data_IF_627671457177
#
_entry.id   IF_627671457177
#
_cell.length_a   1.000
_cell.length_b   1.000
_cell.length_c   1.000
_cell.angle_alpha   90.00
_cell.angle_beta   90.00
_cell.angle_gamma   90.00
#
_symmetry.space_group_name_H-M   'P 1'
#
loop_
_entity.id
_entity.type
_entity.pdbx_description
1 polymer ?
#
# COMPACT_ATOMS: atom_id res chain seq x y z
N UNK A 1 1.45 6.89 -19.94
CA UNK A 1 1.85 6.06 -20.10
C UNK A 1 1.05 5.22 -18.61
N UNK A 2 0.65 4.45 -18.79
CA UNK A 2 0.17 3.77 -16.97
C UNK A 2 1.69 3.74 -16.27
N UNK A 3 1.86 3.61 -14.94
CA UNK A 3 2.56 3.66 -14.55
C UNK A 3 3.04 1.75 -14.30
N UNK A 4 2.63 0.78 -14.46
CA UNK A 4 2.89 -0.32 -14.81
C UNK A 4 3.56 -0.32 -16.13
N UNK A 5 2.88 0.12 -17.27
CA UNK A 5 4.11 -0.18 -18.47
C UNK A 5 5.82 0.46 -18.37
N UNK A 6 5.54 1.61 -17.58
CA UNK A 6 7.03 2.15 -16.91
C UNK A 6 7.85 1.01 -15.85
N UNK A 7 7.06 0.44 -14.85
CA UNK A 7 8.16 -0.29 -14.51
C UNK A 7 8.25 -1.79 -15.11
N UNK A 8 7.44 -2.39 -16.16
CA UNK A 8 7.60 -3.25 -16.78
C UNK A 8 8.81 -2.89 -17.30
N UNK A 9 9.26 -1.94 -18.28
CA UNK A 9 10.46 -1.09 -18.93
C UNK A 9 11.27 -1.21 -18.17
N UNK A 10 11.58 -1.06 -16.94
CA UNK A 10 12.41 -0.73 -15.85
C UNK A 10 12.75 -2.34 -15.53
N UNK A 11 11.89 -3.44 -15.44
CA UNK A 11 12.28 -4.64 -15.09
C UNK A 11 12.89 -5.23 -16.34
N UNK A 12 12.74 -5.04 -17.90
CA UNK A 12 13.38 -5.59 -18.93
C UNK A 12 14.74 -4.70 -19.04
N UNK A 13 14.60 -3.74 -18.46
CA UNK A 13 16.20 -2.39 -18.54
C UNK A 13 16.82 -3.46 -17.26
N UNK A 14 16.40 -4.30 -16.05
CA UNK A 14 17.30 -4.21 -15.24
C UNK A 14 18.04 -5.92 -15.74
N UNK A 15 17.34 -6.65 -16.86
CA UNK A 15 17.59 -8.10 -17.38
C UNK A 15 18.31 -7.48 -18.86
N UNK A 16 18.95 -6.14 -19.10
CA UNK A 16 20.03 -5.91 -19.81
C UNK A 16 19.47 -5.62 -21.23
N UNK A 17 17.93 -5.17 -20.92
CA UNK A 17 16.93 -4.86 -22.31
C UNK A 17 17.33 -3.20 -22.99
N UNK A 18 18.34 -2.89 -22.19
CA UNK A 18 19.00 -1.32 -22.59
C UNK A 18 18.67 -0.74 -23.84
N UNK A 19 19.05 -1.22 -25.01
CA UNK A 19 19.45 -1.23 -26.27
C UNK A 19 18.21 -1.40 -26.92
N UNK A 20 17.24 -2.56 -26.59
CA UNK A 20 15.93 -2.66 -27.09
C UNK A 20 14.83 -1.75 -26.86
N UNK A 21 15.25 -1.18 -25.67
CA UNK A 21 13.93 0.24 -24.91
C UNK A 21 14.48 1.10 -25.45
N UNK A 22 15.42 1.66 -25.59
CA UNK A 22 16.22 2.93 -26.63
C UNK A 22 15.64 2.65 -28.04
N UNK A 23 15.92 1.70 -28.69
CA UNK A 23 15.72 1.53 -30.45
C UNK A 23 13.88 1.69 -30.11
N UNK A 24 13.21 0.87 -29.33
CA UNK A 24 11.79 0.77 -29.35
C UNK A 24 11.46 2.73 -29.45
N UNK A 25 12.09 3.02 -28.50
CA UNK A 25 11.75 4.77 -28.06
C UNK A 25 11.94 5.56 -29.02
N UNK A 26 12.77 5.33 -30.07
CA UNK A 26 12.27 6.13 -31.72
C UNK A 26 11.58 5.94 -32.29
N UNK A 27 10.40 5.28 -32.14
CA UNK A 27 9.20 4.82 -32.61
C UNK A 27 8.09 5.51 -31.69
N UNK A 28 8.45 6.31 -30.83
CA UNK A 28 7.23 6.83 -29.90
C UNK A 28 7.47 8.62 -30.33
N UNK A 29 6.05 8.86 -30.22
CA UNK A 29 6.02 10.59 -30.31
C UNK A 29 7.25 11.10 -29.22
N UNK A 30 7.42 12.50 -29.58
CA UNK A 30 8.49 13.43 -29.22
C UNK A 30 7.94 13.23 -27.03
N UNK A 31 6.92 13.52 -27.32
CA UNK A 31 6.50 13.67 -25.54
C UNK A 31 6.58 11.63 -24.98
N UNK A 32 6.36 11.37 -25.56
CA UNK A 32 6.24 10.01 -25.63
C UNK A 32 7.65 9.14 -24.95
N UNK A 33 8.87 9.77 -25.77
CA UNK A 33 10.24 9.43 -26.15
C UNK A 33 10.78 10.60 -24.50
N UNK A 34 10.19 11.64 -24.47
CA UNK A 34 10.80 12.51 -23.76
C UNK A 34 10.21 11.67 -21.80
N UNK A 35 9.28 10.73 -22.30
CA UNK A 35 8.56 10.23 -21.06
C UNK A 35 9.50 8.83 -20.77
N UNK A 36 9.54 8.05 -21.73
CA UNK A 36 10.60 7.00 -21.62
C UNK A 36 12.28 7.31 -21.03
N UNK A 37 12.58 8.05 -21.94
CA UNK A 37 13.91 8.75 -21.14
C UNK A 37 13.97 9.23 -19.93
N UNK A 38 12.69 9.98 -19.61
CA UNK A 38 13.47 10.57 -18.15
C UNK A 38 12.84 9.27 -16.97
N UNK A 39 11.61 8.17 -17.28
CA UNK A 39 11.46 7.82 -16.32
C UNK A 39 11.59 5.89 -16.57
N UNK A 40 12.55 5.57 -17.60
CA UNK A 40 13.19 4.16 -17.30
C UNK A 40 14.46 4.36 -18.10
N UNK A 41 14.95 5.42 -19.00
CA UNK A 41 16.26 5.28 -19.31
C UNK A 41 17.52 5.82 -18.48
N UNK A 42 16.87 7.08 -18.28
CA UNK A 42 17.68 7.95 -16.97
C UNK A 42 17.41 7.61 -15.96
N UNK A 43 16.15 6.82 -15.51
CA UNK A 43 15.97 6.25 -13.97
C UNK A 43 17.20 5.00 -13.67
N UNK A 44 17.55 5.45 -12.60
CA UNK A 44 18.61 4.65 -12.08
C UNK A 44 18.34 3.80 -10.82
N UNK A 45 18.24 2.69 -10.60
CA UNK A 45 18.05 1.55 -9.36
C UNK A 45 18.77 1.96 -8.18
N UNK A 46 18.09 2.27 -7.24
CA UNK A 46 18.22 2.72 -5.61
C UNK A 46 18.79 1.36 -5.26
N UNK A 47 20.47 0.96 -5.48
CA UNK A 47 20.91 -0.38 -4.70
C UNK A 47 21.25 0.09 -3.54
N UNK A 48 20.74 -1.06 -2.80
CA UNK A 48 20.75 -1.26 -1.32
C UNK A 48 21.42 -2.75 -1.20
N UNK A 49 22.38 -1.92 -0.10
CA UNK A 49 23.33 -3.21 0.64
C UNK A 49 22.75 -4.20 1.57
N UNK A 50 22.99 -5.61 1.21
CA UNK A 50 22.32 -6.96 1.56
C UNK A 50 23.03 -6.93 3.15
N UNK A 51 21.64 -7.43 3.98
CA UNK A 51 22.33 -7.24 5.72
C UNK A 51 23.17 -8.19 5.51
N UNK A 52 24.03 -8.53 6.27
CA UNK A 52 25.11 -9.29 6.88
C UNK A 52 24.49 -9.86 8.12
N UNK A 53 25.22 -10.86 8.31
CA UNK A 53 24.83 -12.03 9.78
C UNK A 53 24.95 -10.72 10.90
N UNK A 54 26.03 -9.67 10.73
CA UNK A 54 25.73 -8.57 11.95
C UNK A 54 24.48 -7.62 11.75
N UNK A 55 24.19 -7.42 10.73
CA UNK A 55 23.31 -6.56 10.69
C UNK A 55 21.90 -7.10 10.54
N UNK A 56 21.36 -8.07 10.41
CA UNK A 56 20.34 -8.52 10.86
C UNK A 56 19.84 -8.87 12.08
N UNK A 57 18.63 -8.13 11.61
CA UNK A 57 17.87 -8.60 13.36
C UNK A 57 17.87 -9.83 13.96
N UNK A 58 17.80 -9.98 15.16
CA UNK A 58 17.92 -11.14 15.98
C UNK A 58 16.64 -12.17 15.86
N UNK A 59 15.52 -11.24 15.57
CA UNK A 59 14.29 -11.87 15.39
C UNK A 59 14.09 -12.77 14.27
N UNK A 60 14.71 -11.77 13.30
CA UNK A 60 15.19 -12.89 11.43
C UNK A 60 15.93 -13.71 11.64
N UNK A 61 16.99 -13.34 12.22
CA UNK A 61 18.00 -14.76 12.23
C UNK A 61 17.71 -15.85 12.95
N UNK A 62 16.48 -15.59 14.34
CA UNK A 62 16.08 -16.98 14.60
C UNK A 62 14.74 -17.82 13.85
N UNK A 63 14.37 -16.71 13.11
CA UNK A 63 13.09 -17.39 12.25
C UNK A 63 13.67 -18.06 11.07
N UNK A 64 14.88 -17.74 10.57
CA UNK A 64 15.88 -17.87 9.13
C UNK A 64 16.10 -19.66 9.51
N UNK A 65 15.90 -19.54 10.95
CA UNK A 65 16.78 -21.52 11.28
C UNK A 65 15.37 -22.46 11.32
N UNK A 66 13.95 -21.58 10.94
CA UNK A 66 13.16 -22.92 11.14
C UNK A 66 13.28 -23.99 9.90
N UNK A 67 13.41 -25.19 10.30
CA UNK A 67 13.08 -26.19 9.50
C UNK A 67 12.23 -25.95 8.39
N UNK A 68 10.99 -25.77 8.74
CA UNK A 68 10.27 -25.44 7.49
C UNK A 68 10.77 -24.58 6.05
N UNK A 69 11.61 -23.89 6.00
CA UNK A 69 12.65 -23.18 5.43
C UNK A 69 13.53 -24.08 4.43
N UNK A 70 13.73 -25.14 4.77
CA UNK A 70 14.55 -26.06 4.13
C UNK A 70 14.64 -26.86 3.28
N UNK A 71 13.42 -27.23 2.74
CA UNK A 71 12.87 -27.87 2.30
C UNK A 71 11.96 -27.81 1.13
N UNK A 72 11.62 -26.49 1.20
CA UNK A 72 10.48 -25.34 -0.08
C UNK A 72 11.63 -24.73 -1.48
N UNK A 73 10.78 -24.67 -2.52
CA UNK A 73 10.98 -23.73 -3.50
C UNK A 73 9.73 -23.38 -4.10
N UNK A 74 9.78 -21.94 -4.46
CA UNK A 74 8.98 -21.39 -5.16
C UNK A 74 8.89 -21.37 -7.28
N UNK A 75 9.08 -22.34 -7.26
CA UNK A 75 9.37 -21.84 -8.64
C UNK A 75 9.14 -21.19 -10.15
N UNK A 76 8.01 -20.59 -9.84
CA UNK A 76 7.06 -19.54 -10.68
C UNK A 76 7.92 -18.00 -10.39
N UNK A 77 8.33 -17.83 -9.71
CA UNK A 77 8.75 -16.54 -9.41
C UNK A 77 10.39 -16.36 -8.36
N UNK A 78 11.54 -16.19 -8.76
CA UNK A 78 12.61 -15.84 -8.02
C UNK A 78 12.17 -14.39 -7.32
N UNK A 79 12.98 -14.93 -6.36
CA UNK A 79 13.05 -13.49 -5.12
C UNK A 79 13.76 -12.16 -5.87
N UNK A 80 14.65 -12.28 -6.64
CA UNK A 80 15.20 -11.16 -7.51
C UNK A 80 14.48 -10.35 -8.46
N UNK A 81 13.41 -10.63 -8.75
CA UNK A 81 12.32 -10.21 -9.56
C UNK A 81 11.25 -9.82 -8.76
N UNK A 82 11.40 -9.50 -7.64
CA UNK A 82 10.50 -8.60 -6.60
C UNK A 82 11.54 -7.52 -5.98
N UNK A 83 10.45 -6.19 -6.01
CA UNK A 83 11.06 -5.33 -4.93
C UNK A 83 12.15 -5.78 -3.93
N UNK A 84 13.38 -4.96 -3.51
CA UNK A 84 13.80 -5.06 -2.56
C UNK A 84 12.88 -5.23 -0.87
N UNK A 85 13.25 -5.61 -0.42
CA UNK A 85 12.58 -5.25 1.38
C UNK A 85 13.92 -4.74 2.13
N UNK A 86 13.27 -3.88 2.37
CA UNK A 86 14.61 -3.07 3.37
C UNK A 86 14.33 -2.48 4.74
N UNK A 87 15.61 -2.74 5.05
CA UNK A 87 15.61 -2.24 6.47
C UNK A 87 16.64 -1.12 6.79
N UNK A 88 15.91 0.19 6.86
CA UNK A 88 16.78 1.28 6.64
C UNK A 88 17.47 1.26 5.47
N UNK A 89 18.52 1.30 5.52
CA UNK A 89 19.98 1.25 4.10
C UNK A 89 20.21 0.25 3.70
N UNK A 90 19.48 -0.70 4.73
CA UNK A 90 19.88 -2.01 3.62
C UNK A 90 18.58 -2.77 3.10
N UNK A 91 19.02 -4.06 2.24
CA UNK A 91 18.14 -5.06 2.03
C UNK A 91 18.10 -6.13 2.21
N UNK A 92 17.25 -7.11 2.60
CA UNK A 92 17.29 -8.47 2.66
C UNK A 92 18.23 -8.84 1.74
N UNK A 93 19.25 -10.13 2.31
CA UNK A 93 19.95 -10.44 1.74
C UNK A 93 18.83 -11.77 0.29
N UNK A 94 19.63 -12.30 -1.10
CA UNK A 94 18.65 -13.33 -2.11
C UNK A 94 18.65 -14.25 -1.43
N UNK A 95 19.11 -14.85 0.07
CA UNK A 95 18.59 -15.90 0.97
C UNK A 95 17.13 -15.69 1.52
N UNK A 96 18.01 -14.38 2.39
CA UNK A 96 16.81 -13.95 3.15
C UNK A 96 15.23 -13.48 2.41
N UNK A 97 15.49 -13.33 1.17
CA UNK A 97 14.17 -12.86 0.48
C UNK A 97 13.40 -13.94 -0.01
N UNK A 98 14.05 -15.25 -0.96
CA UNK A 98 14.22 -16.56 -0.84
C UNK A 98 13.09 -17.33 0.14
N UNK A 99 13.68 -17.05 1.37
CA UNK A 99 13.31 -17.42 2.57
C UNK A 99 12.28 -16.86 3.37
N UNK A 100 11.81 -15.27 2.66
CA UNK A 100 10.59 -14.85 3.30
C UNK A 100 9.34 -15.37 2.03
N UNK A 101 9.73 -15.38 0.94
CA UNK A 101 8.64 -16.22 -0.31
C UNK A 101 8.30 -17.53 0.50
N UNK A 102 9.17 -18.45 0.99
CA UNK A 102 9.00 -19.80 1.72
C UNK A 102 7.99 -19.22 2.68
N UNK A 103 8.04 -18.58 3.68
CA UNK A 103 7.41 -17.85 4.75
C UNK A 103 6.06 -17.96 4.73
N UNK A 104 5.92 -16.74 3.35
CA UNK A 104 4.82 -16.29 3.38
C UNK A 104 3.92 -17.40 2.76
N UNK A 105 3.89 -18.44 2.79
CA UNK A 105 3.03 -19.43 2.15
C UNK A 105 2.37 -20.18 3.48
N UNK A 106 2.96 -20.03 4.91
CA UNK A 106 2.38 -20.47 6.05
C UNK A 106 2.00 -19.48 6.36
N UNK A 107 0.28 -19.20 7.38
CA UNK A 107 -0.37 -17.51 7.85
C UNK A 107 0.79 -17.62 9.24
N UNK A 108 0.92 -16.05 9.67
CA UNK A 108 1.83 -15.74 10.63
C UNK A 108 3.23 -16.81 11.23
N UNK A 109 3.90 -16.73 9.92
CA UNK A 109 5.19 -17.84 9.87
C UNK A 109 5.82 -16.36 10.95
N UNK A 110 6.88 -17.45 11.96
CA UNK A 110 8.05 -16.04 12.50
C UNK A 110 9.09 -15.03 11.83
N UNK A 111 8.95 -15.54 10.84
CA UNK A 111 9.81 -15.02 9.56
C UNK A 111 8.79 -13.64 8.68
N UNK A 112 8.00 -14.22 8.62
CA UNK A 112 7.04 -13.12 8.04
C UNK A 112 6.57 -12.01 9.16
N UNK A 113 6.15 -12.90 10.52
CA UNK A 113 5.83 -11.27 11.73
C UNK A 113 7.42 -10.88 11.64
N UNK A 114 8.59 -10.77 12.02
CA UNK A 114 9.88 -10.69 11.96
C UNK A 114 10.08 -9.53 10.99
N UNK A 115 9.88 -9.97 9.93
CA UNK A 115 10.18 -9.17 8.68
C UNK A 115 8.98 -7.66 8.48
N UNK A 116 7.68 -7.92 8.84
CA UNK A 116 7.08 -6.93 9.41
C UNK A 116 6.57 -5.97 10.24
N UNK A 117 7.56 -6.35 11.43
CA UNK A 117 7.90 -5.90 12.54
C UNK A 117 9.26 -4.69 12.16
N UNK A 118 10.22 -5.72 11.45
CA UNK A 118 11.52 -4.64 11.65
C UNK A 118 11.99 -3.91 9.95
N UNK A 119 11.35 -4.37 8.81
CA UNK A 119 11.59 -4.08 7.42
C UNK A 119 10.46 -2.59 7.33
N UNK A 120 11.14 -1.68 6.37
CA UNK A 120 10.07 -0.69 5.86
C UNK A 120 8.76 -1.23 5.47
N UNK A 121 7.66 -0.29 5.62
CA UNK A 121 6.46 -0.85 5.40
C UNK A 121 6.07 -0.29 3.82
N UNK A 122 6.50 0.61 3.17
CA UNK A 122 6.31 0.77 1.93
C UNK A 122 7.55 -0.61 1.27
N UNK A 123 8.81 -1.02 1.17
CA UNK A 123 9.22 -1.80 0.96
C UNK A 123 8.49 -2.67 0.98
N UNK A 124 8.12 -3.55 2.00
CA UNK A 124 7.29 -4.62 2.35
C UNK A 124 5.93 -5.23 1.31
N UNK A 125 4.84 -4.05 1.32
CA UNK A 125 4.23 -3.44 0.23
C UNK A 125 4.22 -3.72 -0.77
N UNK A 126 5.34 -3.14 -1.51
CA UNK A 126 5.85 -3.01 -2.93
C UNK A 126 5.96 -4.70 -3.41
N UNK A 127 6.78 -5.65 -2.10
CA UNK A 127 7.60 -6.97 -2.07
C UNK A 127 6.09 -7.66 -2.79
N UNK A 128 5.06 -7.56 -1.60
CA UNK A 128 4.01 -8.69 -1.72
C UNK A 128 2.77 -8.16 -2.94
N UNK A 129 2.82 -6.90 -3.19
CA UNK A 129 2.18 -6.16 -4.28
C UNK A 129 2.42 -6.66 -5.81
N UNK A 130 3.89 -6.34 -5.46
CA UNK A 130 4.73 -6.90 -7.19
C UNK A 130 4.53 -8.67 -7.29
N UNK A 131 4.14 -9.19 -6.22
CA UNK A 131 4.09 -10.95 -5.76
C UNK A 131 2.56 -10.94 -6.37
N UNK A 132 1.64 -10.45 -5.75
CA UNK A 132 0.40 -10.53 -6.47
C UNK A 132 0.21 -10.08 -8.10
N UNK A 133 0.86 -9.05 -8.32
CA UNK A 133 0.34 -8.88 -9.90
C UNK A 133 0.77 -9.79 -10.59
N UNK A 134 2.47 -10.54 -10.15
CA UNK A 134 2.68 -11.94 -11.18
C UNK A 134 1.53 -13.02 -11.23
N UNK A 135 1.52 -13.41 -9.68
CA UNK A 135 0.40 -14.27 -9.75
C UNK A 135 -0.63 -13.97 -10.27
N UNK A 136 -1.41 -12.91 -10.44
CA UNK A 136 -2.17 -12.60 -11.37
C UNK A 136 -2.17 -12.89 -13.10
N UNK A 137 -1.09 -12.25 -13.60
CA UNK A 137 -0.14 -12.32 -15.12
C UNK A 137 -0.25 -13.78 -15.13
N UNK A 138 0.07 -14.65 -14.08
CA UNK A 138 -0.17 -16.20 -14.42
C UNK A 138 -1.67 -16.93 -14.63
N UNK A 139 -2.42 -16.32 -15.03
CA UNK A 139 -3.54 -16.13 -14.46
C UNK A 139 -4.84 -16.93 -13.29
N UNK A 140 -3.55 -16.58 -12.31
CA UNK A 140 -4.24 -16.83 -10.89
C UNK A 140 -4.70 -18.21 -10.25
N UNK A 141 -2.99 -18.96 -10.90
CA UNK A 141 -3.46 -20.42 -10.07
C UNK A 141 -3.46 -20.58 -9.08
N UNK A 142 -5.15 -21.38 -8.54
CA UNK A 142 -5.31 -21.87 -7.39
C UNK A 142 -4.44 -22.71 -6.45
N UNK A 143 -3.35 -23.26 -6.59
CA UNK A 143 -1.92 -23.71 -6.10
C UNK A 143 -1.38 -22.92 -5.05
N UNK A 144 -1.27 -21.76 -5.77
CA UNK A 144 -0.32 -20.22 -5.13
C UNK A 144 -1.14 -19.41 -4.96
N UNK A 145 -2.62 -19.57 -4.49
CA UNK A 145 -3.16 -18.64 -3.75
C UNK A 145 -2.51 -17.93 -3.05
N UNK A 146 -1.75 -18.43 -1.80
CA UNK A 146 -0.87 -18.03 -0.80
C UNK A 146 -0.28 -16.42 -1.33
N UNK A 147 -0.06 -16.26 -2.60
CA UNK A 147 0.66 -14.87 -3.07
C UNK A 147 -0.45 -13.96 -3.15
N UNK A 148 -1.77 -14.55 -3.00
CA UNK A 148 -2.58 -13.14 -3.30
C UNK A 148 -2.87 -13.47 -1.47
N UNK A 149 -2.79 -14.21 -0.51
CA UNK A 149 -2.74 -13.53 0.94
C UNK A 149 -1.56 -13.28 1.64
N UNK A 150 -0.47 -13.41 0.68
CA UNK A 150 1.05 -13.19 1.25
C UNK A 150 0.49 -11.47 1.48
N UNK A 151 -0.70 -10.88 0.81
CA UNK A 151 -0.90 -9.12 0.43
C UNK A 151 -1.38 -8.72 2.11
N UNK A 152 -2.37 -9.84 2.70
CA UNK A 152 -2.88 -9.36 3.79
C UNK A 152 -1.79 -9.63 4.86
N UNK A 153 -0.88 -10.63 4.86
CA UNK A 153 0.33 -10.26 6.25
C UNK A 153 1.32 -9.26 5.72
N UNK A 154 1.87 -9.04 4.93
CA UNK A 154 2.97 -7.53 4.29
C UNK A 154 2.55 -6.84 3.99
N UNK A 155 1.21 -6.42 3.74
CA UNK A 155 0.80 -5.12 2.59
C UNK A 155 0.42 -4.54 3.72
N UNK A 156 -0.02 -3.02 3.12
CA UNK A 156 -0.23 -1.65 3.72
C UNK A 156 -1.46 -1.56 3.13
N UNK A 157 -1.81 0.06 2.98
CA UNK A 157 -2.59 0.78 3.05
C UNK A 157 -2.50 1.14 1.28
N UNK A 158 -1.60 1.20 0.61
CA UNK A 158 -1.40 1.19 -0.70
C UNK A 158 -2.12 -0.14 -1.31
N UNK A 159 -1.63 -1.07 -1.03
CA UNK A 159 -1.71 -2.48 -1.48
C UNK A 159 -3.68 -2.65 -1.23
N UNK A 160 -4.24 -2.06 0.15
CA UNK A 160 -5.24 -2.07 0.52
C UNK A 160 -6.33 -1.23 -0.99
N UNK A 161 -5.85 -0.34 -1.32
CA UNK A 161 -6.29 0.42 -2.15
C UNK A 161 -6.46 0.43 -3.53
N UNK A 162 -5.26 -0.67 -3.64
CA UNK A 162 -5.35 -1.00 -5.20
C UNK A 162 -6.12 -2.51 -5.49
N UNK A 163 -6.17 -3.04 -4.33
CA UNK A 163 -7.24 -4.25 -4.25
C UNK A 163 -8.39 -4.08 -4.13
N UNK A 164 -8.95 -3.06 -3.51
CA UNK A 164 -10.61 -3.26 -3.17
C UNK A 164 -11.38 -2.82 -4.67
N UNK A 165 -10.50 -2.09 -5.42
CA UNK A 165 -11.67 -1.72 -7.31
C UNK A 165 -11.39 -3.54 -7.85
N UNK A 166 -10.46 -4.30 -7.25
CA UNK A 166 -10.50 -5.30 -8.16
C UNK A 166 -11.17 -5.96 -7.40
N UNK A 167 -11.62 -6.02 -5.94
CA UNK A 167 -12.69 -7.20 -5.52
C UNK A 167 -14.24 -6.83 -5.95
N UNK A 168 -14.39 -5.29 -5.80
CA UNK A 168 -15.55 -5.18 -6.13
C UNK A 168 -15.90 -5.19 -8.17
N UNK A 169 -14.61 -5.69 -9.01
CA UNK A 169 -15.35 -6.05 -9.86
C UNK A 169 -15.01 -8.08 -10.16
N UNK A 170 -14.40 -8.25 -9.49
CA UNK A 170 -14.63 -9.68 -9.68
C UNK A 170 -15.42 -10.59 -9.75
N UNK A 171 -16.74 -10.40 -8.95
CA UNK A 171 -18.34 -11.07 -8.93
C UNK A 171 -18.39 -11.06 -10.29
N UNK A 172 -18.11 -9.73 -11.48
CA UNK A 172 -18.98 -9.69 -12.38
C UNK A 172 -17.75 -10.61 -13.39
N UNK A 173 -16.86 -10.92 -13.07
CA UNK A 173 -15.86 -11.63 -13.92
C UNK A 173 -15.62 -13.20 -13.95
N UNK A 174 -16.89 -13.41 -12.89
CA UNK A 174 -17.54 -14.87 -12.22
C UNK A 174 -16.25 -15.10 -11.38
N UNK A 175 -15.30 -14.68 -10.88
CA UNK A 175 -14.36 -14.30 -9.69
C UNK A 175 -15.23 -14.56 -8.66
N UNK A 176 -16.03 -14.83 -7.77
CA UNK A 176 -16.75 -14.94 -6.66
C UNK A 176 -15.79 -14.96 -5.64
N UNK A 177 -14.94 -16.49 -5.25
CA UNK A 177 -14.50 -16.70 -4.46
C UNK A 177 -13.36 -15.67 -4.15
N UNK A 178 -12.42 -15.15 -5.38
CA UNK A 178 -11.05 -14.46 -5.26
C UNK A 178 -12.01 -12.68 -4.67
N UNK A 179 -12.99 -12.67 -4.79
CA UNK A 179 -13.50 -11.33 -4.47
C UNK A 179 -13.67 -11.51 -2.66
N UNK A 180 -14.31 -12.76 -1.85
CA UNK A 180 -14.48 -13.43 -0.93
C UNK A 180 -12.42 -13.38 -0.34
N UNK A 181 -11.74 -13.63 -1.08
CA UNK A 181 -10.75 -13.94 0.03
C UNK A 181 -9.80 -12.78 -0.54
N UNK A 182 -10.28 -11.68 -1.54
CA UNK A 182 -9.92 -10.56 -1.08
C UNK A 182 -10.21 -9.40 -0.17
N UNK A 183 -11.27 -9.94 0.57
CA UNK A 183 -11.77 -9.45 2.10
C UNK A 183 -11.31 -10.04 2.88
N UNK A 184 -11.16 -11.42 3.34
CA UNK A 184 -10.08 -11.41 4.11
C UNK A 184 -8.58 -11.15 4.08
N UNK A 185 -7.91 -11.06 2.98
CA UNK A 185 -6.71 -10.01 2.59
C UNK A 185 -6.70 -8.87 2.98
N UNK A 186 -7.91 -7.89 2.96
CA UNK A 186 -7.80 -6.47 3.59
C UNK A 186 -8.18 -6.47 5.36
N UNK A 187 -8.77 -7.85 5.98
CA UNK A 187 -8.55 -7.80 7.02
C UNK A 187 -7.57 -8.00 7.76
N UNK A 188 -6.55 -9.02 7.15
CA UNK A 188 -5.09 -9.03 7.14
C UNK A 188 -4.38 -8.45 7.37
N UNK A 189 -4.50 -7.16 6.30
CA UNK A 189 -3.71 -5.98 6.46
C UNK A 189 -4.14 -5.41 7.71
N UNK A 190 -5.71 -4.97 7.80
CA UNK A 190 -5.78 -4.39 8.99
C UNK A 190 -5.48 -3.21 9.70
N UNK A 191 -5.21 -2.70 8.64
CA UNK A 191 -5.08 -0.86 9.09
C UNK A 191 -6.45 -0.28 9.23
N UNK A 192 -6.36 0.81 9.69
CA UNK A 192 -7.76 1.72 9.04
C UNK A 192 -8.16 2.08 8.33
N UNK A 193 -7.26 2.16 7.04
CA UNK A 193 -7.32 2.22 5.78
C UNK A 193 -8.26 1.13 5.21
N UNK A 194 -7.53 -0.51 5.26
CA UNK A 194 -7.95 -1.13 4.94
C UNK A 194 -9.27 -1.81 5.60
N UNK A 195 -9.65 -1.55 6.60
CA UNK A 195 -10.87 -1.83 7.22
C UNK A 195 -11.90 -0.67 6.77
N UNK A 196 -11.43 0.82 6.70
CA UNK A 196 -12.65 1.23 6.07
C UNK A 196 -12.68 1.16 4.70
N UNK A 197 -11.66 0.09 3.86
CA UNK A 197 -12.19 -0.48 2.39
C UNK A 197 -13.30 -1.02 2.72
N UNK A 198 -12.85 -2.13 3.47
CA UNK A 198 -14.02 -3.17 3.72
C UNK A 198 -15.47 -2.41 4.27
N UNK A 199 -15.67 -1.55 5.03
CA UNK A 199 -16.96 -0.76 5.08
C UNK A 199 -17.79 -0.20 4.11
N UNK A 200 -16.64 0.22 3.09
CA UNK A 200 -17.07 0.93 1.51
C UNK A 200 -17.75 -0.35 0.89
N UNK A 201 -17.40 -1.40 1.07
CA UNK A 201 -17.54 -2.47 0.26
C UNK A 201 -19.09 -3.21 1.19
N UNK A 202 -19.56 -3.21 2.27
CA UNK A 202 -20.32 -3.39 3.17
C UNK A 202 -21.67 -2.51 3.03
N UNK A 203 -21.24 -0.99 2.67
CA UNK A 203 -22.27 0.10 2.58
C UNK A 203 -22.44 -0.02 1.18
N UNK A 204 -21.80 -0.26 -0.06
CA UNK A 204 -22.09 0.48 -1.31
C UNK A 204 -21.93 -0.89 -2.17
N UNK A 205 -21.85 -1.98 -2.38
CA UNK A 205 -21.45 -2.75 -3.52
C UNK A 205 -22.71 -3.57 -4.08
N UNK A 206 -22.49 -3.19 -5.44
CA UNK A 206 -23.69 -3.88 -6.58
C UNK A 206 -24.00 -5.58 -6.56
N UNK A 207 -23.16 -6.03 -6.12
CA UNK A 207 -23.01 -7.80 -5.59
C UNK A 207 -23.14 -7.99 -3.89
N UNK A 208 -24.63 -8.83 -4.31
CA UNK A 208 -25.14 -8.87 -2.70
C UNK A 208 -24.52 -9.59 -2.31
N UNK A 209 -24.39 -10.57 -2.75
CA UNK A 209 -23.31 -11.91 -1.99
C UNK A 209 -22.00 -11.36 -1.40
N UNK A 210 -20.99 -10.49 -2.16
CA UNK A 210 -20.19 -10.01 -1.32
C UNK A 210 -20.32 -8.88 -0.64
N UNK A 211 -21.46 -8.09 -0.35
CA UNK A 211 -21.56 -7.11 0.55
C UNK A 211 -22.54 -7.64 1.34
N UNK A 212 -22.89 -8.77 1.82
CA UNK A 212 -22.83 -9.93 2.97
C UNK A 212 -21.43 -10.42 3.55
N UNK A 213 -20.72 -10.87 3.08
CA UNK A 213 -19.93 -11.11 2.88
C UNK A 213 -19.02 -10.06 3.82
N UNK A 214 -18.72 -8.49 3.55
CA UNK A 214 -17.87 -7.40 4.19
C UNK A 214 -18.85 -7.31 5.40
N UNK A 215 -19.81 -7.74 5.27
CA UNK A 215 -20.89 -7.04 6.64
C UNK A 215 -20.50 -8.23 7.65
N UNK A 216 -20.33 -9.73 7.43
CA UNK A 216 -20.09 -10.85 8.18
C UNK A 216 -18.39 -10.38 8.92
N UNK A 217 -17.48 -9.74 7.80
CA UNK A 217 -16.02 -9.51 7.93
C UNK A 217 -16.06 -8.24 9.05
N UNK A 218 -16.76 -7.10 8.83
CA UNK A 218 -16.85 -6.33 9.80
C UNK A 218 -17.43 -6.59 11.08
N UNK A 219 -18.65 -7.52 11.20
CA UNK A 219 -19.18 -7.30 12.23
C UNK A 219 -17.76 -8.97 13.26
N UNK A 220 -17.50 -10.00 12.51
CA UNK A 220 -16.12 -10.50 13.03
C UNK A 220 -15.04 -9.55 13.50
N UNK A 221 -14.59 -8.63 13.05
CA UNK A 221 -13.47 -7.96 13.63
C UNK A 221 -14.07 -7.19 14.55
N UNK A 222 -15.46 -6.37 14.44
CA UNK A 222 -15.93 -5.64 15.75
C UNK A 222 -16.04 -6.78 17.06
N UNK A 223 -16.72 -8.10 17.21
CA UNK A 223 -16.51 -8.62 17.56
C UNK A 223 -15.07 -9.21 18.32
N UNK A 224 -14.19 -9.47 17.87
CA UNK A 224 -13.04 -9.78 18.01
C UNK A 224 -12.13 -8.37 18.69
N UNK A 225 -13.10 -7.00 18.80
CA UNK A 225 -12.48 -6.11 19.48
C UNK A 225 -12.93 -5.49 20.38
N UNK A 226 -14.22 -6.58 21.28
CA UNK A 226 -15.61 -5.84 21.79
C UNK A 226 -16.49 -4.53 21.40
N UNK A 227 -16.69 -4.62 20.51
CA UNK A 227 -16.80 -3.08 19.92
C UNK A 227 -18.53 -3.74 18.92
N UNK A 228 -19.35 -2.91 18.72
CA UNK A 228 -20.25 -2.60 17.97
C UNK A 228 -19.69 -2.79 16.49
N UNK A 229 -20.55 -2.79 15.39
CA UNK A 229 -20.49 -2.95 14.29
C UNK A 229 -19.99 -1.19 13.72
N UNK A 230 -21.07 -0.66 14.36
CA UNK A 230 -21.44 1.00 14.52
C UNK A 230 -19.91 1.36 14.96
N UNK A 231 -20.04 0.98 16.14
CA UNK A 231 -18.58 1.62 16.96
C UNK A 231 -17.40 1.53 16.03
N UNK A 232 -16.62 0.28 15.46
CA UNK A 232 -16.35 -0.11 14.74
C UNK A 232 -15.98 1.13 13.06
N UNK A 233 -17.46 0.86 12.64
CA UNK A 233 -17.08 1.94 11.70
C UNK A 233 -17.12 3.57 12.31
N UNK A 234 -17.23 3.77 13.47
CA UNK A 234 -16.73 5.04 13.73
C UNK A 234 -15.35 5.15 14.38
N UNK A 235 -14.34 4.61 14.43
CA UNK A 235 -12.98 4.32 14.76
C UNK A 235 -11.89 3.63 13.19
N UNK A 236 -12.26 3.20 12.62
CA UNK A 236 -11.49 3.10 11.70
C UNK A 236 -11.72 4.11 10.46
N UNK A 237 -11.54 5.03 11.07
CA UNK A 237 -11.37 6.52 10.21
C UNK A 237 -9.95 6.81 10.53
N UNK A 238 -8.64 6.41 9.01
CA UNK A 238 -7.07 6.28 8.90
C UNK A 238 -7.16 8.36 9.68
N UNK A 239 -6.19 8.43 10.00
CA UNK A 239 -5.67 9.94 10.64
C UNK A 239 -4.87 10.66 9.39
N UNK A 240 -4.07 9.72 8.71
CA UNK A 240 -3.68 10.14 7.37
C UNK A 240 -2.71 11.02 7.78
N UNK A 241 -1.74 10.71 9.17
CA UNK A 241 -0.93 11.07 9.77
C UNK A 241 -0.96 12.92 9.88
N UNK A 242 -2.24 13.30 10.21
CA UNK A 242 -2.66 14.64 10.10
C UNK A 242 -2.47 15.01 11.65
N UNK A 243 -2.29 16.06 11.95
CA UNK A 243 -1.92 16.51 13.37
C UNK A 243 -3.29 16.87 13.61
N UNK A 244 -3.71 17.32 14.79
CA UNK A 244 -5.20 18.04 15.86
C UNK A 244 -5.12 19.34 14.78
N UNK A 245 -4.72 19.64 14.12
CA UNK A 245 -4.96 20.85 13.21
C UNK A 245 -5.14 20.90 11.71
N UNK A 246 -5.44 19.51 11.52
CA UNK A 246 -5.25 18.75 10.33
C UNK A 246 -4.32 18.98 9.26
N UNK A 247 -3.18 19.02 9.30
CA UNK A 247 -2.16 19.79 9.21
C UNK A 247 -1.09 18.47 9.01
N UNK A 248 0.14 18.09 8.18
CA UNK A 248 1.34 17.13 7.94
C UNK A 248 2.15 18.08 7.33
N UNK A 249 3.75 17.91 7.30
CA UNK A 249 4.48 18.45 6.88
C UNK A 249 5.77 17.37 5.78
N UNK A 250 5.57 17.57 4.86
CA UNK A 250 6.53 16.66 3.78
C UNK A 250 7.87 17.63 3.86
N UNK A 251 8.78 16.82 4.02
CA UNK A 251 10.38 16.94 3.88
C UNK A 251 10.86 17.17 2.22
N UNK A 252 11.39 17.55 1.87
CA UNK A 252 12.70 17.73 0.81
C UNK A 252 14.16 17.67 1.30
N UNK A 253 14.27 18.05 2.54
CA UNK A 253 15.50 18.41 3.77
C UNK A 253 15.67 19.67 3.76
N UNK A 254 16.57 20.69 3.05
CA UNK A 254 16.34 22.23 3.07
C UNK A 254 14.65 22.71 2.77
N UNK A 255 13.69 22.07 2.19
CA UNK A 255 12.45 22.69 1.93
C UNK A 255 11.45 21.71 2.69
N UNK A 256 10.43 22.52 3.25
CA UNK A 256 9.49 21.90 4.09
C UNK A 256 8.17 22.18 3.23
N UNK A 257 7.66 21.26 3.47
CA UNK A 257 5.90 21.66 2.69
C UNK A 257 5.04 21.50 3.63
N UNK A 258 4.22 22.30 4.06
CA UNK A 258 2.73 22.12 4.97
C UNK A 258 1.58 21.64 4.06
N UNK A 259 1.24 20.70 4.26
CA UNK A 259 -0.50 20.03 4.09
C UNK A 259 -1.38 20.67 5.07
N UNK A 260 -2.63 21.32 4.11
CA UNK A 260 -4.00 21.32 4.85
C UNK A 260 -5.45 21.03 4.56
N UNK A 261 -6.24 20.81 4.70
CA UNK A 261 -7.13 20.18 3.87
C UNK A 261 -8.13 21.77 3.36
N UNK A 262 -8.66 21.93 2.38
CA UNK A 262 -9.67 22.81 1.95
C UNK A 262 -11.31 22.24 2.50
N UNK A 263 -12.15 23.09 2.94
CA UNK A 263 -13.73 22.79 3.05
C UNK A 263 -14.62 21.66 2.76
N UNK A 264 -14.00 21.18 1.23
CA UNK A 264 -13.97 20.31 0.38
C UNK A 264 -13.33 19.01 0.67
N UNK A 265 -12.31 19.01 2.24
CA UNK A 265 -11.55 18.16 2.12
C UNK A 265 -10.64 17.58 0.55
N UNK A 266 -10.46 18.84 -0.21
CA UNK A 266 -9.00 18.65 -0.49
C UNK A 266 -7.70 18.85 -0.15
N UNK A 267 -6.66 18.45 -0.38
CA UNK A 267 -5.46 18.60 0.40
C UNK A 267 -4.93 20.20 -0.48
N UNK A 268 -4.51 21.05 0.20
CA UNK A 268 -3.64 22.12 -0.06
C UNK A 268 -2.31 22.65 0.30
N UNK A 269 -0.99 22.38 -0.48
CA UNK A 269 -0.22 22.12 -0.27
C UNK A 269 0.67 24.19 0.09
N UNK A 270 1.29 24.41 1.08
CA UNK A 270 2.20 25.44 1.45
C UNK A 270 3.63 24.69 1.71
N UNK A 271 4.75 26.03 1.18
CA UNK A 271 5.47 25.88 1.64
C UNK A 271 6.40 27.01 2.89
N UNK A 272 7.15 26.05 3.88
CA UNK A 272 7.24 26.79 5.01
C UNK A 272 8.53 27.80 4.44
N UNK A 273 8.26 29.02 5.75
CA UNK A 273 9.21 29.63 5.47
C UNK A 273 9.54 30.74 4.19
N UNK A 274 9.09 30.42 3.00
CA UNK A 274 8.36 31.19 1.95
C UNK A 274 7.38 32.00 2.14
N UNK A 275 7.62 33.59 1.12
CA UNK A 275 6.99 34.53 1.41
C UNK A 275 5.29 33.84 1.40
N UNK A 276 3.95 34.41 1.81
CA UNK A 276 2.66 33.88 1.33
C UNK A 276 2.36 33.59 -0.17
N UNK A 277 2.72 32.21 -0.63
CA UNK A 277 1.99 31.68 -1.59
C UNK A 277 1.09 31.35 -1.74
N UNK A 278 -0.09 31.55 -2.81
CA UNK A 278 -1.11 30.85 -3.05
C UNK A 278 -1.01 29.41 -2.65
N UNK A 279 -1.81 28.75 -2.34
CA UNK A 279 -1.68 27.15 -1.78
C UNK A 279 -2.07 26.43 -3.52
N UNK A 280 -1.72 25.14 -3.15
CA UNK A 280 -1.07 24.69 -4.77
C UNK A 280 -1.76 22.79 -4.34
N UNK A 281 -2.44 22.24 -5.45
CA UNK A 281 -3.28 21.27 -5.33
C UNK A 281 -2.07 19.82 -5.20
N UNK A 282 -0.87 20.37 -5.30
CA UNK A 282 0.16 19.42 -5.42
C UNK A 282 1.86 19.75 -5.06
N UNK A 283 2.16 18.41 -4.44
CA UNK A 283 3.50 18.99 -4.16
C UNK A 283 4.67 19.21 -5.17
N UNK A 284 5.50 20.23 -4.93
CA UNK A 284 6.25 20.71 -6.12
C UNK A 284 6.84 19.02 -6.56
N UNK A 285 7.49 19.64 -7.99
CA UNK A 285 8.37 18.52 -8.53
C UNK A 285 10.00 19.09 -7.49
N UNK A 286 11.00 17.74 -7.10
CA UNK A 286 12.15 18.06 -6.24
C UNK A 286 12.82 18.61 -7.41
N UNK A 287 13.99 19.68 -6.87
CA UNK A 287 14.97 20.58 -7.34
C UNK A 287 16.47 19.96 -6.86
N UNK A 288 17.53 20.48 -7.53
CA UNK A 288 18.98 20.06 -7.50
C UNK A 288 19.10 20.45 -6.12
N UNK A 289 18.63 21.40 -5.13
CA UNK A 289 19.17 21.48 -4.14
C UNK A 289 18.41 20.63 -2.73
N UNK A 290 17.39 20.06 -3.18
CA UNK A 290 16.89 18.94 -2.10
C UNK A 290 17.03 17.98 -1.98
N UNK A 291 17.32 17.05 -1.23
CA UNK A 291 17.10 15.95 -0.69
C UNK A 291 16.31 15.00 -1.80
N UNK A 292 17.06 14.35 -2.58
CA UNK A 292 16.78 13.41 -3.54
C UNK A 292 15.66 11.78 -2.82
N UNK A 293 16.35 11.78 -1.37
CA UNK A 293 15.68 10.54 -1.07
C UNK A 293 14.56 10.62 -0.69
N UNK A 294 14.73 11.60 0.08
CA UNK A 294 13.31 12.47 1.21
C UNK A 294 12.65 12.60 0.21
N UNK A 295 12.81 13.88 -1.10
CA UNK A 295 11.75 14.27 -1.68
C UNK A 295 11.12 13.06 -2.25
N UNK A 296 11.88 12.18 -2.96
CA UNK A 296 11.13 10.75 -3.28
C UNK A 296 10.39 10.41 -2.05
N UNK A 297 10.34 9.81 -1.18
CA UNK A 297 9.76 9.29 -0.43
C UNK A 297 8.44 10.86 0.37
N UNK A 298 8.31 11.61 0.26
CA UNK A 298 7.45 12.53 0.27
C UNK A 298 6.38 12.47 -0.65
N UNK A 299 6.92 12.47 -2.07
CA UNK A 299 5.94 12.24 -2.98
C UNK A 299 5.33 11.18 -2.94
N UNK A 300 5.89 9.81 -2.47
CA UNK A 300 5.46 8.92 -2.39
C UNK A 300 3.94 8.85 -1.29
N UNK A 301 4.15 9.22 -0.16
CA UNK A 301 3.60 9.49 0.92
C UNK A 301 2.55 10.58 0.55
N UNK A 302 2.58 11.15 -0.19
CA UNK A 302 1.85 12.31 -0.65
C UNK A 302 0.58 11.65 -1.63
N UNK A 303 1.19 11.39 -2.64
CA UNK A 303 0.08 10.32 -3.34
C UNK A 303 -0.49 8.97 -2.82
N UNK A 304 -0.03 8.60 -1.98
CA UNK A 304 -0.68 7.76 -1.02
C UNK A 304 -2.06 8.39 -0.46
N UNK A 305 -1.41 9.55 0.95
CA UNK A 305 -2.05 10.62 1.07
C UNK A 305 -3.33 11.18 0.31
N UNK A 306 -3.18 11.45 -1.24
CA UNK A 306 -4.56 11.91 -1.77
C UNK A 306 -5.30 10.82 -1.88
N UNK A 307 -5.00 9.43 -2.20
CA UNK A 307 -5.84 8.38 -2.33
C UNK A 307 -6.43 8.01 -1.10
N UNK A 308 -6.07 7.96 0.09
CA UNK A 308 -6.23 7.39 1.34
C UNK A 308 -7.73 8.70 1.64
N UNK A 309 -7.42 9.95 1.73
CA UNK A 309 -7.94 10.80 2.01
C UNK A 309 -9.12 10.83 0.93
N UNK A 310 -9.34 10.77 -0.07
CA UNK A 310 -10.66 10.60 -1.29
C UNK A 310 -11.69 10.14 -0.95
N UNK A 311 -10.92 8.29 -0.73
CA UNK A 311 -11.72 7.03 -0.45
C UNK A 311 -12.20 7.51 1.27
N UNK A 312 -11.31 7.48 1.85
CA UNK A 312 -11.97 8.37 3.53
C UNK A 312 -13.37 9.17 3.27
N UNK A 313 -13.37 10.75 2.82
CA UNK A 313 -14.34 11.56 2.15
C UNK A 313 -15.50 10.67 1.79
N UNK A 314 -15.43 9.73 0.70
CA UNK A 314 -15.96 9.02 0.10
C UNK A 314 -17.03 7.97 1.46
N UNK A 315 -16.20 7.83 1.71
CA UNK A 315 -16.48 6.43 2.53
C UNK A 315 -17.64 6.98 4.25
N UNK A 316 -16.64 8.19 4.49
CA UNK A 316 -17.33 9.07 5.88
C UNK A 316 -18.46 9.81 5.24
N UNK A 317 -18.50 9.98 4.24
CA UNK A 317 -20.11 10.84 3.85
C UNK A 317 -21.22 10.11 3.66
N UNK A 318 -21.41 8.69 3.14
CA UNK A 318 -22.28 7.96 3.10
C UNK A 318 -22.24 7.08 4.63
N UNK A 319 -21.98 7.00 5.26
CA UNK A 319 -21.43 6.69 6.86
C UNK A 319 -21.91 7.82 7.71
N UNK A 320 -21.85 9.03 7.36
CA UNK A 320 -22.50 10.07 8.61
C UNK A 320 -23.52 10.69 8.33
N UNK A 321 -24.35 10.27 6.69
CA UNK A 321 -25.68 10.31 6.22
C UNK A 321 -26.53 9.63 7.16
N UNK A 322 -25.86 7.84 6.48
CA UNK A 322 -27.05 6.66 7.54
C UNK A 322 -26.71 7.17 9.08
N UNK A 323 -26.04 7.79 9.98
CA UNK A 323 -25.63 7.89 11.02
C UNK A 323 -27.31 8.83 11.50
N UNK A 324 -27.09 9.88 10.79
CA UNK A 324 -28.13 10.93 10.36
C UNK A 324 -29.60 10.33 10.17
N UNK A 325 -29.51 9.78 9.15
CA UNK A 325 -31.16 9.16 8.51
C UNK A 325 -31.45 8.11 10.22
N UNK A 326 -30.37 7.11 10.84
CA UNK A 326 -31.11 6.74 11.78
C UNK A 326 -31.22 6.88 13.24
N UNK A 327 -30.80 8.14 12.84
CA UNK A 327 -30.56 8.80 14.57
C UNK A 327 -29.44 8.13 15.12
N UNK A 328 -27.92 8.15 14.83
CA UNK A 328 -27.32 7.36 15.88
C UNK A 328 -26.66 8.03 16.87
N UNK A 329 -26.73 7.67 18.17
CA UNK A 329 -26.68 8.58 19.41
C UNK A 329 -25.28 7.85 19.40
N UNK A 330 -24.07 8.84 20.05
CA UNK A 330 -22.96 8.52 20.92
C UNK A 330 -22.56 8.76 22.73
N UNK A 331 -21.88 8.39 22.90
CA UNK A 331 -21.61 9.04 24.28
C UNK A 331 -21.10 10.03 24.11
N UNK A 332 -21.09 11.05 25.21
CA UNK A 332 -20.26 11.90 24.96
C UNK A 332 -18.67 11.66 25.02
N UNK A 333 -17.97 10.36 25.53
CA UNK A 333 -16.50 10.39 25.25
C UNK A 333 -16.37 9.71 24.29
N UNK A 334 -17.34 8.99 23.22
CA UNK A 334 -17.15 8.72 21.96
C UNK A 334 -17.30 10.16 20.95
N UNK A 335 -18.07 10.78 21.53
CA UNK A 335 -18.46 11.94 20.35
C UNK A 335 -17.26 13.01 20.51
N UNK A 336 -16.56 12.71 22.28
CA UNK A 336 -15.31 13.88 22.03
C UNK A 336 -14.38 13.59 21.45
N UNK A 337 -14.25 11.99 21.96
CA UNK A 337 -12.87 11.32 21.03
C UNK A 337 -12.88 11.02 19.34
N UNK A 338 -13.94 11.07 19.06
CA UNK A 338 -13.86 10.80 17.24
C UNK A 338 -14.38 11.93 16.64
N UNK A 339 -15.35 12.71 16.78
CA UNK A 339 -16.09 14.04 16.22
C UNK A 339 -15.38 15.01 16.14
N UNK A 340 -15.53 15.30 17.66
CA UNK A 340 -15.60 17.00 17.83
C UNK A 340 -13.98 16.86 18.87
N UNK A 341 -13.15 16.97 18.07
CA UNK A 341 -11.55 17.69 18.44
C UNK A 341 -11.30 18.73 18.30
#
# INVERSE_FOLDING_TARGET
MAEAAVEQLRFFKKRGADAVIQEAANHLTQDERARVQSSVIDWTEKVYVPLTEADTPESIHKALQDPRLKSGKVAWIAATDLPPVTIGTRRLSDAQAQALLLALRTPDHPLTLAVKEHADAASRDAFVWKLFERWLAESAPSKEKWAMLAVGQLGGDGSALKLTPMIRAWPGESQHQRAVTGLEVLRGIGTDTALMQINGIAQKVKFKGLQAKAVEAMEGIAADRGLSRAQLEDRVVPTLDLDENGTRIFDYGPRQFRVVLSPELKPLVREEGAAPAKPRPDLPKPTAKDDTAQAEAALAEWKLLKKQLAEAAKIQAVRLENAMVRGRRWTPEEFESLLVR
#
